data_IF_570059195402
#
_entry.id   IF_570059195402
#
_cell.length_a   1.000
_cell.length_b   1.000
_cell.length_c   1.000
_cell.angle_alpha   90.00
_cell.angle_beta   90.00
_cell.angle_gamma   90.00
#
_symmetry.space_group_name_H-M   'P 1'
#
loop_
_entity.id
_entity.type
_entity.pdbx_description
1 polymer ?
#
# COMPACT_ATOMS: atom_id res chain seq x y z
N UNK A 1 14.33 26.16 3.06
CA UNK A 1 15.10 25.49 1.57
C UNK A 1 14.94 24.60 0.73
N UNK A 2 15.73 23.71 1.96
CA UNK A 2 16.22 22.40 1.29
C UNK A 2 14.99 21.14 1.03
N UNK A 3 14.24 21.29 1.76
CA UNK A 3 13.28 19.71 1.84
C UNK A 3 12.16 20.18 0.12
N UNK A 4 12.05 21.08 -0.16
CA UNK A 4 11.03 21.04 -1.14
C UNK A 4 11.78 20.72 -2.82
N UNK A 5 13.55 21.13 -2.58
CA UNK A 5 14.33 20.55 -3.51
C UNK A 5 14.43 19.13 -3.85
N UNK A 6 14.68 18.50 -2.41
CA UNK A 6 14.52 17.20 -1.74
C UNK A 6 13.25 16.16 -2.38
N UNK A 7 12.40 16.76 -2.26
CA UNK A 7 10.83 16.22 -2.92
C UNK A 7 10.88 15.86 -4.30
N UNK A 8 11.20 17.38 -4.96
CA UNK A 8 11.70 17.05 -6.41
C UNK A 8 12.32 15.66 -6.87
N UNK A 9 13.22 15.37 -6.25
CA UNK A 9 14.22 13.85 -6.93
C UNK A 9 13.40 13.22 -7.38
N UNK A 10 12.40 12.60 -7.13
CA UNK A 10 11.52 11.89 -7.93
C UNK A 10 11.01 12.19 -9.12
N UNK A 11 10.74 13.56 -9.42
CA UNK A 11 9.79 13.72 -10.45
C UNK A 11 10.45 13.24 -11.69
N UNK A 12 11.51 12.78 -12.18
CA UNK A 12 12.07 11.82 -13.27
C UNK A 12 10.84 10.67 -13.54
N UNK A 13 10.50 10.46 -12.60
CA UNK A 13 9.65 8.87 -12.53
C UNK A 13 8.40 9.49 -13.08
N UNK A 14 8.17 8.71 -14.57
CA UNK A 14 6.70 8.91 -14.76
C UNK A 14 5.95 7.57 -14.47
N UNK A 15 4.52 7.92 -13.57
CA UNK A 15 3.68 7.34 -13.13
C UNK A 15 2.07 7.04 -14.25
N UNK A 16 2.26 5.47 -14.32
CA UNK A 16 0.95 5.21 -15.50
C UNK A 16 0.31 4.82 -14.70
N UNK A 17 -0.88 5.84 -14.09
CA UNK A 17 -2.12 5.10 -13.88
C UNK A 17 -2.70 3.86 -14.00
N UNK A 18 -3.02 3.67 -15.39
CA UNK A 18 -3.40 2.90 -16.11
C UNK A 18 -2.25 1.33 -15.82
N UNK A 19 -2.81 0.24 -15.30
CA UNK A 19 -1.97 -1.07 -15.04
C UNK A 19 -0.99 -0.29 -13.53
N UNK A 20 -0.78 0.77 -12.67
CA UNK A 20 -0.16 1.09 -12.12
C UNK A 20 1.46 0.62 -12.17
N UNK A 21 1.66 1.45 -13.19
CA UNK A 21 3.14 1.23 -14.01
C UNK A 21 4.23 2.25 -13.69
N UNK A 22 5.35 2.42 -13.45
CA UNK A 22 6.37 3.08 -12.85
C UNK A 22 7.52 2.89 -14.22
N UNK A 23 7.67 3.83 -14.60
CA UNK A 23 9.40 4.44 -16.18
C UNK A 23 9.95 5.09 -15.17
N UNK A 24 11.59 4.70 -15.42
CA UNK A 24 12.92 5.95 -15.42
C UNK A 24 13.12 5.68 -16.00
N UNK A 25 13.64 6.73 -17.36
CA UNK A 25 14.31 6.89 -18.53
C UNK A 25 13.61 5.65 -19.51
N UNK A 26 11.90 5.71 -19.80
CA UNK A 26 11.40 4.59 -20.47
C UNK A 26 11.62 3.12 -20.17
N UNK A 27 12.77 3.00 -18.89
CA UNK A 27 12.91 1.68 -18.51
C UNK A 27 11.54 1.21 -17.45
N UNK A 28 11.23 0.40 -17.63
CA UNK A 28 9.78 0.06 -16.33
C UNK A 28 10.24 -0.35 -15.61
N UNK A 29 9.79 -0.48 -14.19
CA UNK A 29 10.25 -0.50 -12.69
C UNK A 29 9.45 -1.68 -12.11
N UNK A 30 10.10 -2.43 -11.39
CA UNK A 30 8.79 -3.28 -9.96
C UNK A 30 8.04 -2.15 -9.75
N UNK A 31 6.96 -2.17 -8.88
CA UNK A 31 6.27 -1.60 -7.66
C UNK A 31 6.87 -2.74 -6.75
N UNK A 32 6.90 -1.74 -5.41
CA UNK A 32 7.24 -1.85 -3.69
C UNK A 32 6.61 -3.10 -3.51
N UNK A 33 5.52 -3.47 -3.76
CA UNK A 33 4.47 -4.31 -3.28
C UNK A 33 4.80 -5.55 -4.63
N UNK A 34 5.25 -5.48 -5.51
CA UNK A 34 5.76 -6.59 -6.23
C UNK A 34 6.71 -7.25 -5.78
N UNK A 35 7.83 -5.97 -5.27
CA UNK A 35 8.97 -6.75 -4.66
C UNK A 35 9.13 -7.82 -3.48
N UNK A 36 7.85 -6.99 -2.45
CA UNK A 36 7.77 -8.14 -1.18
C UNK A 36 7.25 -9.02 -1.94
N UNK A 37 6.32 -9.25 -2.76
CA UNK A 37 5.73 -10.19 -3.35
C UNK A 37 6.33 -11.33 -3.37
N UNK A 38 7.63 -10.59 -4.05
CA UNK A 38 8.96 -12.14 -4.21
C UNK A 38 9.19 -13.04 -3.52
N UNK A 39 8.97 -12.44 -2.11
CA UNK A 39 9.45 -12.55 -0.88
C UNK A 39 7.89 -13.68 0.02
N UNK A 40 6.71 -13.47 -0.87
CA UNK A 40 5.90 -14.50 -0.52
C UNK A 40 5.37 -15.70 -1.28
N UNK A 41 4.89 -16.47 -0.03
CA UNK A 41 4.22 -18.03 -0.39
C UNK A 41 3.52 -17.94 -1.87
N UNK A 42 3.22 -18.18 -2.59
CA UNK A 42 2.72 -18.61 -3.74
C UNK A 42 1.15 -19.26 -3.27
N UNK A 43 -0.03 -18.73 -3.73
CA UNK A 43 -1.13 -18.99 -3.41
C UNK A 43 -1.52 -19.87 -4.60
N UNK A 44 -1.73 -21.68 -3.62
CA UNK A 44 -2.61 -22.29 -4.92
C UNK A 44 -3.68 -22.00 -5.36
N UNK A 45 -4.13 -21.31 -5.88
CA UNK A 45 -5.62 -20.92 -6.23
C UNK A 45 -6.45 -21.63 -6.47
N UNK A 46 -5.96 -22.57 -7.28
CA UNK A 46 -6.94 -23.54 -8.00
C UNK A 46 -6.67 -24.98 -7.44
N UNK A 47 -5.82 -24.91 -6.46
CA UNK A 47 -6.16 -26.17 -5.08
C UNK A 47 -7.16 -25.75 -3.87
N UNK A 48 -7.07 -24.73 -4.06
CA UNK A 48 -7.57 -23.76 -2.90
C UNK A 48 -9.10 -23.61 -3.02
N UNK A 49 -9.37 -23.24 -4.51
CA UNK A 49 -10.84 -23.29 -5.44
C UNK A 49 -11.53 -24.31 -5.26
N UNK A 50 -11.01 -26.05 -5.42
CA UNK A 50 -11.34 -26.87 -5.25
C UNK A 50 -11.43 -27.58 -3.65
N UNK A 51 -11.15 -27.29 -2.54
CA UNK A 51 -11.06 -27.27 -1.23
C UNK A 51 -12.58 -26.86 -1.20
N UNK A 52 -12.41 -25.52 -1.68
CA UNK A 52 -13.78 -24.45 -1.12
C UNK A 52 -15.17 -24.54 -1.93
N UNK A 53 -15.12 -25.35 -2.98
CA UNK A 53 -16.07 -25.86 -4.04
C UNK A 53 -17.03 -26.99 -3.20
N UNK A 54 -15.86 -27.86 -2.92
CA UNK A 54 -16.03 -29.20 -2.32
C UNK A 54 -16.70 -28.95 -1.14
N UNK A 55 -16.35 -27.71 0.20
CA UNK A 55 -16.90 -27.57 1.23
C UNK A 55 -18.35 -26.85 0.89
N UNK A 56 -18.79 -26.22 0.09
CA UNK A 56 -20.08 -25.26 0.02
C UNK A 56 -20.84 -25.91 -1.39
N UNK A 57 -20.29 -27.36 -1.80
CA UNK A 57 -21.52 -28.11 -2.44
C UNK A 57 -22.08 -27.16 -3.78
N UNK A 58 -20.45 -26.41 -4.43
CA UNK A 58 -20.84 -25.52 -5.25
C UNK A 58 -19.18 -26.06 -6.60
N UNK A 59 -19.47 -25.48 -7.60
CA UNK A 59 -18.15 -25.40 -8.43
C UNK A 59 -17.13 -24.46 -8.15
N UNK A 60 -15.71 -24.93 -8.56
CA UNK A 60 -14.63 -24.02 -8.22
C UNK A 60 -14.85 -22.99 -9.32
N UNK A 61 -15.29 -23.01 -10.48
CA UNK A 61 -15.13 -21.96 -10.83
C UNK A 61 -16.21 -20.72 -10.39
N UNK A 62 -16.94 -20.88 -9.70
CA UNK A 62 -18.34 -20.18 -8.85
C UNK A 62 -16.96 -19.63 -7.94
N UNK A 63 -16.18 -20.39 -7.08
CA UNK A 63 -15.17 -19.96 -6.07
C UNK A 63 -14.04 -18.82 -6.82
N UNK A 64 -13.99 -19.02 -7.82
CA UNK A 64 -12.79 -18.02 -8.34
C UNK A 64 -13.62 -16.92 -8.94
N UNK A 65 -14.55 -17.11 -9.17
CA UNK A 65 -15.67 -15.81 -9.72
C UNK A 65 -16.37 -14.98 -8.42
N UNK A 66 -16.55 -15.47 -7.25
CA UNK A 66 -16.63 -14.90 -6.00
C UNK A 66 -15.70 -14.43 -5.76
N UNK A 67 -14.29 -14.62 -5.79
CA UNK A 67 -13.32 -14.43 -5.10
C UNK A 67 -12.11 -12.72 -6.43
N UNK A 68 -12.90 -13.48 -7.39
CA UNK A 68 -12.13 -11.82 -8.43
C UNK A 68 -13.17 -10.94 -8.44
N UNK A 69 -14.05 -11.39 -8.41
CA UNK A 69 -15.40 -10.03 -8.14
C UNK A 69 -15.48 -9.48 -6.42
N UNK A 70 -14.50 -9.95 -5.36
CA UNK A 70 -14.58 -9.30 -4.16
C UNK A 70 -13.43 -8.81 -4.37
N UNK A 71 -12.56 -9.02 -5.18
CA UNK A 71 -10.66 -8.15 -5.29
C UNK A 71 -10.89 -6.96 -6.12
N UNK A 72 -11.76 -6.92 -7.06
CA UNK A 72 -11.99 -5.90 -7.95
C UNK A 72 -13.22 -4.64 -7.34
N UNK A 73 -14.23 -5.57 -6.19
CA UNK A 73 -14.80 -4.56 -5.23
C UNK A 73 -13.74 -3.75 -4.38
N UNK A 74 -13.04 -4.52 -3.63
CA UNK A 74 -11.71 -4.45 -2.47
C UNK A 74 -10.97 -3.10 -3.41
N UNK A 75 -10.16 -3.70 -4.47
CA UNK A 75 -9.69 -2.69 -5.23
C UNK A 75 -10.10 -1.52 -5.84
N UNK A 76 -11.41 -1.43 -5.99
CA UNK A 76 -12.15 -0.19 -6.59
C UNK A 76 -12.62 0.65 -5.25
N UNK A 77 -12.74 -0.02 -4.29
CA UNK A 77 -13.09 0.35 -2.92
C UNK A 77 -11.84 1.63 -2.57
N UNK A 78 -10.90 0.91 -2.50
CA UNK A 78 -9.66 1.31 -2.16
C UNK A 78 -9.08 2.78 -2.88
N UNK A 79 -9.37 2.82 -4.17
CA UNK A 79 -9.18 3.99 -5.19
C UNK A 79 -10.25 4.79 -4.78
N UNK A 80 -11.13 4.75 -4.49
CA UNK A 80 -12.30 5.97 -4.44
C UNK A 80 -12.08 6.73 -2.87
N UNK A 81 -11.57 5.84 -2.08
CA UNK A 81 -11.15 6.14 -1.04
C UNK A 81 -9.69 7.20 -0.97
N UNK A 82 -8.66 6.36 -1.23
CA UNK A 82 -7.62 7.14 -1.69
C UNK A 82 -7.87 8.30 -2.17
N UNK A 83 -8.48 8.44 -3.52
CA UNK A 83 -9.17 9.81 -4.41
C UNK A 83 -9.59 10.31 -3.33
N UNK A 84 -10.60 10.35 -2.37
CA UNK A 84 -11.47 11.05 -1.73
C UNK A 84 -10.18 11.40 -0.64
N UNK A 85 -9.39 10.64 -0.05
CA UNK A 85 -8.43 11.55 0.83
C UNK A 85 -7.71 12.52 0.24
N UNK A 86 -7.07 12.09 -0.74
CA UNK A 86 -6.05 12.84 -1.53
C UNK A 86 -6.80 13.99 -2.07
N UNK A 87 -8.17 14.49 -2.59
CA UNK A 87 -8.75 15.56 -2.69
C UNK A 87 -9.08 16.40 -1.58
N UNK A 88 -9.26 15.33 -0.88
CA UNK A 88 -10.17 16.34 1.26
C UNK A 88 -8.65 16.74 1.60
N UNK A 89 -7.59 16.08 1.37
CA UNK A 89 -6.37 16.80 2.20
C UNK A 89 -5.70 18.07 0.86
N UNK A 90 -5.88 18.15 -0.22
CA UNK A 90 -5.36 18.99 -1.02
C UNK A 90 -6.80 19.96 -0.73
N UNK A 91 -7.47 20.16 -0.36
CA UNK A 91 -8.66 21.21 -0.33
C UNK A 91 -9.56 20.89 -1.33
N UNK A 92 -9.68 20.01 -2.50
CA UNK A 92 -10.28 19.88 -3.94
C UNK A 92 -11.88 19.11 -3.16
N UNK A 93 -13.12 19.53 -4.25
CA UNK A 93 -13.68 18.46 -4.57
C UNK A 93 -13.56 17.47 -4.90
N UNK A 94 -14.28 16.16 -4.27
CA UNK A 94 -13.95 14.52 -4.52
C UNK A 94 -15.01 14.78 -5.60
N UNK A 95 -14.38 14.08 -6.99
CA UNK A 95 -15.14 14.13 -8.13
C UNK A 95 -16.11 13.03 -8.70
N UNK A 96 -16.21 12.48 -7.35
CA UNK A 96 -17.29 11.29 -8.09
C UNK A 96 -18.44 11.54 -6.78
N UNK A 97 -19.74 11.89 -7.94
CA UNK A 97 -20.81 12.15 -7.01
C UNK A 97 -21.22 10.58 -6.50
N UNK A 98 -21.91 10.54 -5.25
CA UNK A 98 -23.17 8.79 -5.47
C UNK A 98 -23.69 8.30 -6.24
N UNK A 99 -24.42 9.03 -7.69
CA UNK A 99 -24.96 8.59 -8.41
C UNK A 99 -23.85 7.64 -9.31
N UNK A 100 -22.90 8.24 -9.56
CA UNK A 100 -21.51 7.90 -10.19
C UNK A 100 -20.84 6.61 -9.98
N UNK A 101 -20.82 6.46 -8.28
CA UNK A 101 -20.22 5.46 -7.63
C UNK A 101 -21.54 4.51 -7.57
N UNK A 102 -22.29 4.38 -7.42
CA UNK A 102 -24.01 3.59 -7.47
C UNK A 102 -23.60 2.75 -9.38
N UNK A 103 -23.40 3.64 -10.23
CA UNK A 103 -23.75 3.32 -11.40
C UNK A 103 -22.28 1.75 -11.61
N UNK A 104 -20.94 2.39 -10.64
CA UNK A 104 -19.51 2.13 -11.05
C UNK A 104 -19.24 0.86 -10.45
N UNK A 105 -20.24 0.39 -9.02
CA UNK A 105 -20.21 -0.95 -8.25
C UNK A 105 -21.56 -1.46 -8.65
N UNK A 106 -22.91 -0.99 -8.82
CA UNK A 106 -23.92 -1.56 -9.28
C UNK A 106 -24.58 -2.62 -7.94
N UNK A 107 -23.85 -1.65 -6.35
CA UNK A 107 -24.40 -2.04 -5.15
C UNK A 107 -24.53 -1.14 -4.05
N UNK A 108 -25.73 -0.39 -3.86
CA UNK A 108 -25.94 0.71 -3.00
C UNK A 108 -24.91 0.54 -1.47
N UNK A 109 -24.63 -0.84 -0.95
CA UNK A 109 -24.41 -1.03 0.15
C UNK A 109 -22.81 -0.82 0.09
N UNK A 110 -21.75 -0.83 -1.09
CA UNK A 110 -20.88 -0.75 -1.35
C UNK A 110 -20.37 1.22 -0.95
N UNK A 111 -21.62 1.66 -1.68
CA UNK A 111 -21.47 3.21 -1.43
C UNK A 111 -21.83 3.50 -0.52
N UNK A 112 -22.92 2.92 -0.17
CA UNK A 112 -22.64 3.25 1.91
C UNK A 112 -21.68 3.06 2.64
N UNK A 113 -21.48 1.76 2.25
CA UNK A 113 -19.76 1.64 3.14
C UNK A 113 -18.69 2.59 3.01
N UNK A 114 -18.94 3.18 1.40
CA UNK A 114 -17.42 4.36 1.40
C UNK A 114 -18.11 5.69 2.00
N UNK A 115 -19.35 6.26 1.91
CA UNK A 115 -19.45 7.19 2.63
C UNK A 115 -19.10 7.24 4.01
N UNK A 116 -19.43 6.34 4.67
CA UNK A 116 -18.52 6.07 6.49
C UNK A 116 -17.44 5.91 6.27
N UNK A 117 -16.56 5.34 5.12
CA UNK A 117 -14.95 5.68 5.51
C UNK A 117 -14.90 6.75 5.57
N UNK A 118 -15.33 7.88 4.19
CA UNK A 118 -15.08 9.19 4.47
C UNK A 118 -15.06 9.80 5.43
N UNK A 119 -16.54 9.52 6.40
CA UNK A 119 -16.91 10.04 7.82
C UNK A 119 -15.25 9.88 8.61
N UNK A 120 -14.88 8.53 8.66
CA UNK A 120 -14.22 8.11 9.94
C UNK A 120 -12.80 9.06 9.27
N UNK A 121 -12.21 9.10 7.99
CA UNK A 121 -11.49 9.85 7.61
C UNK A 121 -11.34 11.29 7.70
N UNK A 122 -12.81 12.54 7.62
CA UNK A 122 -12.82 13.34 8.07
C UNK A 122 -12.52 13.58 9.94
N UNK A 123 -13.16 12.56 10.09
CA UNK A 123 -12.44 12.28 11.64
C UNK A 123 -11.08 12.15 12.11
N UNK A 124 -10.37 11.37 11.57
CA UNK A 124 -9.21 11.54 11.21
C UNK A 124 -8.42 12.82 11.66
N UNK A 125 -9.09 12.99 10.36
CA UNK A 125 -8.26 14.79 9.39
C UNK A 125 -8.85 15.46 10.86
N UNK A 126 -9.76 15.65 11.78
CA UNK A 126 -10.04 16.46 12.23
C UNK A 126 -9.30 16.65 13.94
N UNK A 127 -8.89 15.32 14.26
CA UNK A 127 -8.15 14.70 15.87
C UNK A 127 -6.84 14.90 15.08
N UNK A 128 -6.19 14.78 14.34
CA UNK A 128 -4.99 15.12 13.29
C UNK A 128 -4.54 16.09 12.85
N UNK A 129 -5.47 16.97 12.91
CA UNK A 129 -5.09 18.48 11.65
C UNK A 129 -4.12 19.55 12.85
N UNK A 130 -4.43 19.52 14.03
CA UNK A 130 -3.56 20.01 15.46
C UNK A 130 -2.04 19.54 15.08
N UNK A 131 -1.24 18.52 15.07
CA UNK A 131 0.47 18.21 14.77
C UNK A 131 0.43 17.68 13.36
N UNK A 132 -0.37 16.78 12.58
CA UNK A 132 -0.26 16.33 11.57
C UNK A 132 -0.57 17.83 10.37
N UNK A 133 1.20 18.07 9.92
CA UNK A 133 0.71 19.27 8.64
C UNK A 133 0.80 18.20 7.22
N UNK A 134 -0.12 17.98 6.06
CA UNK A 134 0.30 17.66 4.70
C UNK A 134 1.20 18.21 4.08
N UNK A 135 2.25 17.31 3.64
CA UNK A 135 3.34 18.17 3.24
C UNK A 135 3.33 17.02 1.34
N UNK A 136 3.05 16.29 1.10
CA UNK A 136 2.75 15.44 -0.19
C UNK A 136 1.59 14.31 0.06
N UNK A 137 0.53 14.26 -0.91
CA UNK A 137 -0.49 12.82 -1.37
C UNK A 137 0.37 12.05 -2.67
N UNK A 138 -0.10 10.89 -2.36
CA UNK A 138 0.16 10.24 -4.08
C UNK A 138 1.42 10.40 -3.80
N UNK A 139 2.68 10.54 -3.39
CA UNK A 139 3.92 11.05 -3.84
C UNK A 139 4.66 9.62 -4.29
N UNK A 140 4.83 9.44 -5.75
CA UNK A 140 5.97 8.41 -6.89
C UNK A 140 7.47 8.95 -5.85
N UNK A 141 7.77 7.82 -5.53
CA UNK A 141 8.82 7.68 -4.87
C UNK A 141 9.84 6.51 -6.05
N UNK A 142 11.28 6.37 -5.51
CA UNK A 142 11.57 5.35 -6.28
C UNK A 142 13.34 5.21 -6.29
N UNK A 143 13.58 4.46 -6.83
CA UNK A 143 15.06 4.10 -6.87
C UNK A 143 15.66 3.40 -8.34
N UNK A 144 16.35 4.10 -9.11
CA UNK A 144 16.93 3.73 -10.35
C UNK A 144 18.24 2.67 -10.37
N UNK A 145 18.94 2.25 -9.21
CA UNK A 145 19.62 1.14 -9.37
C UNK A 145 18.75 -0.12 -9.10
N UNK A 146 17.98 0.24 -7.98
CA UNK A 146 17.26 -1.57 -7.41
C UNK A 146 16.29 -1.55 -8.40
N UNK A 147 15.88 -0.73 -9.64
CA UNK A 147 14.99 -1.12 -10.52
C UNK A 147 13.79 -1.02 -9.53
N UNK A 148 13.28 -0.15 -8.45
CA UNK A 148 12.03 -0.36 -7.17
C UNK A 148 11.73 0.73 -7.34
N UNK A 149 10.03 1.52 -7.59
CA UNK A 149 9.67 2.18 -7.14
C UNK A 149 8.38 2.42 -6.49
N UNK A 150 7.40 3.26 -6.45
CA UNK A 150 6.05 3.00 -5.69
C UNK A 150 5.95 4.70 -5.39
N UNK A 151 4.42 4.48 -4.59
CA UNK A 151 3.26 5.85 -4.08
C UNK A 151 3.26 5.09 -2.95
N UNK A 152 3.67 6.96 -2.14
CA UNK A 152 3.27 6.78 -0.71
C UNK A 152 2.26 7.61 -0.51
N UNK A 153 0.94 7.14 -0.10
CA UNK A 153 -0.28 7.71 0.09
C UNK A 153 -0.16 8.75 0.61
N UNK A 154 0.85 9.32 1.78
CA UNK A 154 0.99 10.32 2.44
C UNK A 154 2.15 10.46 3.17
N UNK A 155 2.52 11.50 2.57
CA UNK A 155 3.84 12.52 3.55
C UNK A 155 3.05 13.60 4.86
N UNK A 156 3.59 13.52 5.73
CA UNK A 156 3.17 14.64 6.81
C UNK A 156 4.61 14.53 7.63
N UNK A 157 4.30 16.42 7.83
CA UNK A 157 5.40 16.83 8.94
C UNK A 157 4.59 16.72 10.16
N UNK A 158 4.85 16.04 11.21
CA UNK A 158 4.57 16.43 12.52
C UNK A 158 5.20 16.86 13.31
N UNK A 159 4.32 17.67 13.70
CA UNK A 159 4.71 19.06 14.74
C UNK A 159 4.94 18.64 16.39
N UNK A 160 4.99 17.36 16.33
CA UNK A 160 4.71 16.92 18.01
C UNK A 160 6.27 16.44 18.17
N UNK A 161 6.54 15.23 17.02
CA UNK A 161 7.90 15.06 16.53
C UNK A 161 9.01 15.63 16.22
N UNK A 162 8.89 16.44 15.24
CA UNK A 162 9.54 17.58 14.18
C UNK A 162 9.97 17.10 13.46
N UNK A 163 9.15 15.70 13.05
CA UNK A 163 9.87 14.73 12.00
C UNK A 163 8.71 14.70 10.95
N UNK A 164 9.06 14.13 9.39
CA UNK A 164 8.45 14.43 8.18
C UNK A 164 8.24 12.34 8.31
N UNK A 165 6.98 12.13 8.39
CA UNK A 165 6.13 11.04 9.04
C UNK A 165 5.82 10.08 7.85
N UNK A 166 5.51 9.05 7.24
CA UNK A 166 4.66 8.02 6.32
C UNK A 166 3.36 7.54 6.62
N UNK A 167 2.90 7.94 5.93
CA UNK A 167 1.42 7.63 6.56
C UNK A 167 0.98 6.50 5.32
N UNK A 168 0.12 5.45 5.84
CA UNK A 168 -0.91 4.79 4.55
C UNK A 168 -2.03 4.62 4.80
N UNK A 169 -2.48 4.29 4.18
CA UNK A 169 -4.33 4.32 4.12
C UNK A 169 -4.50 2.69 4.25
N UNK A 170 -5.60 2.40 4.83
CA UNK A 170 -6.15 0.99 5.02
C UNK A 170 -7.67 0.66 4.94
N UNK A 171 -8.11 0.21 3.63
CA UNK A 171 -9.77 0.05 4.24
C UNK A 171 -9.96 -1.50 3.77
N UNK A 172 -9.14 -2.59 3.92
CA UNK A 172 -9.01 -3.85 4.60
C UNK A 172 -9.84 -4.54 5.52
N UNK A 173 -10.51 -6.01 5.48
CA UNK A 173 -10.64 -6.34 6.30
C UNK A 173 -10.70 -6.55 7.88
N UNK A 174 -9.20 -6.43 7.51
CA UNK A 174 -8.29 -7.10 9.01
C UNK A 174 -6.52 -6.34 8.64
N UNK A 175 -6.00 -6.05 9.73
CA UNK A 175 -4.72 -5.86 10.09
C UNK A 175 -4.62 -6.62 10.94
N UNK A 176 -3.94 -8.08 10.51
CA UNK A 176 -3.82 -9.31 11.26
C UNK A 176 -2.02 -9.28 11.49
N UNK A 177 -1.58 -9.34 13.08
CA UNK A 177 -0.42 -9.37 13.45
C UNK A 177 0.06 -10.57 13.59
N UNK A 178 -0.59 -11.42 12.79
CA UNK A 178 0.03 -12.92 12.65
C UNK A 178 -0.49 -13.56 11.37
N UNK A 179 0.02 -14.63 10.76
CA UNK A 179 -0.65 -15.23 9.98
C UNK A 179 -1.58 -16.37 10.31
N UNK A 180 -2.98 -16.06 9.74
CA UNK A 180 -3.90 -17.28 10.40
C UNK A 180 -3.55 -18.96 10.14
N UNK A 181 -2.92 -19.11 9.01
CA UNK A 181 -2.35 -20.32 8.83
C UNK A 181 -0.76 -20.88 8.78
N UNK A 182 -0.34 -20.01 9.80
CA UNK A 182 1.00 -19.99 10.28
C UNK A 182 1.98 -19.77 8.88
N UNK A 183 1.40 -18.99 7.98
CA UNK A 183 2.46 -19.00 6.94
C UNK A 183 3.11 -17.74 7.37
N UNK A 184 4.95 -18.23 7.13
CA UNK A 184 6.03 -17.54 6.78
C UNK A 184 6.02 -16.60 5.70
N UNK A 185 6.86 -15.36 5.94
CA UNK A 185 7.38 -14.91 4.37
C UNK A 185 8.75 -16.42 4.01
N UNK A 186 9.22 -16.03 3.04
CA UNK A 186 10.08 -16.79 1.87
C UNK A 186 11.45 -15.94 2.75
N UNK A 187 12.57 -16.85 2.32
CA UNK A 187 14.08 -16.51 2.47
C UNK A 187 13.97 -15.08 2.06
N UNK A 188 15.08 -14.06 2.93
CA UNK A 188 15.73 -13.91 3.88
C UNK A 188 15.30 -13.96 5.01
N UNK A 189 13.93 -13.81 4.89
CA UNK A 189 12.59 -12.88 6.03
C UNK A 189 11.79 -14.04 6.67
N UNK A 190 12.43 -15.33 6.59
CA UNK A 190 11.02 -16.19 7.17
C UNK A 190 10.91 -16.26 8.40
N UNK A 191 11.81 -15.14 9.21
CA UNK A 191 11.15 -15.47 10.16
C UNK A 191 9.72 -14.54 10.56
N UNK A 192 9.82 -13.25 9.91
CA UNK A 192 8.22 -13.22 10.02
C UNK A 192 7.05 -13.38 9.55
N UNK A 193 5.92 -13.53 10.18
CA UNK A 193 4.83 -13.91 9.47
C UNK A 193 4.02 -13.14 8.15
N UNK A 194 3.73 -14.15 7.23
CA UNK A 194 2.78 -13.55 6.65
C UNK A 194 1.86 -13.32 6.53
N UNK A 195 1.63 -11.90 7.16
CA UNK A 195 0.57 -11.24 7.31
C UNK A 195 0.40 -9.68 7.28
N UNK A 196 -0.83 -8.99 7.54
CA UNK A 196 -0.65 -7.70 6.75
C UNK A 196 -0.30 -6.69 7.38
N UNK A 197 -0.17 -6.54 8.68
CA UNK A 197 0.97 -5.71 9.62
C UNK A 197 2.54 -5.91 9.19
N UNK A 198 2.84 -6.86 9.09
CA UNK A 198 4.47 -7.09 8.09
C UNK A 198 4.52 -6.71 7.34
N UNK A 199 3.56 -6.95 5.82
CA UNK A 199 3.52 -6.61 4.69
C UNK A 199 3.87 -5.65 4.52
N UNK A 200 2.72 -4.75 5.36
CA UNK A 200 2.63 -2.97 5.40
C UNK A 200 3.96 -2.53 6.16
N UNK A 201 4.30 -2.65 6.93
CA UNK A 201 5.60 -2.50 7.28
C UNK A 201 6.93 -2.16 6.66
N UNK A 202 6.93 -3.68 5.86
CA UNK A 202 7.72 -3.59 5.10
C UNK A 202 8.08 -2.69 3.64
N UNK A 203 6.62 -2.61 3.59
CA UNK A 203 6.06 -1.64 2.71
C UNK A 203 6.71 -0.36 2.90
N UNK A 204 6.37 0.06 3.96
CA UNK A 204 6.88 1.30 4.89
C UNK A 204 8.09 1.85 5.28
N UNK A 205 8.93 0.63 4.94
CA UNK A 205 10.27 0.51 5.40
C UNK A 205 11.25 0.84 4.12
N UNK A 206 10.84 0.26 3.28
CA UNK A 206 11.00 0.41 2.08
C UNK A 206 11.01 1.36 1.31
N UNK A 207 9.90 2.30 1.33
CA UNK A 207 9.94 3.58 1.06
C UNK A 207 10.69 4.84 2.03
N UNK A 208 10.65 4.50 3.54
CA UNK A 208 11.32 5.25 3.73
C UNK A 208 13.10 4.94 3.35
N UNK A 209 13.71 3.77 3.23
CA UNK A 209 14.53 3.90 2.74
C UNK A 209 15.14 4.14 1.46
N UNK A 210 14.12 3.86 0.28
CA UNK A 210 14.30 4.29 -0.89
C UNK A 210 14.59 6.09 -0.86
N UNK A 211 13.80 6.94 -0.04
CA UNK A 211 13.79 8.00 0.08
C UNK A 211 14.93 8.58 1.19
N UNK A 212 15.45 7.82 2.06
CA UNK A 212 16.63 8.61 2.67
C UNK A 212 17.93 7.99 1.95
N UNK A 213 18.17 7.03 0.86
CA UNK A 213 18.92 6.60 -0.07
C UNK A 213 18.84 8.25 -0.93
N UNK A 214 18.04 8.49 -1.69
CA UNK A 214 17.98 9.14 -2.56
C UNK A 214 17.77 10.79 -2.47
N UNK A 215 17.51 10.54 -1.32
CA UNK A 215 17.81 12.49 -0.80
C UNK A 215 18.15 12.95 0.58
N UNK A 216 18.23 14.33 1.05
CA UNK A 216 18.63 14.26 2.25
C UNK A 216 17.65 14.40 3.17
N UNK A 217 16.43 13.92 3.05
CA UNK A 217 15.44 13.95 4.07
C UNK A 217 15.49 12.35 5.20
N UNK A 218 15.24 13.01 6.19
CA UNK A 218 15.06 11.87 7.32
C UNK A 218 13.66 11.41 7.91
N UNK A 219 13.39 10.96 7.68
CA UNK A 219 11.90 10.49 8.38
C UNK A 219 11.93 9.43 9.74
N UNK A 220 10.90 10.11 10.23
CA UNK A 220 10.54 9.90 11.47
C UNK A 220 9.58 8.36 11.22
N UNK A 221 8.59 8.02 12.21
CA UNK A 221 7.89 6.83 12.26
C UNK A 221 7.23 6.84 10.85
N UNK A 222 6.42 5.15 10.86
CA UNK A 222 5.83 5.02 9.91
C UNK A 222 4.26 4.47 10.52
N UNK A 223 3.11 5.02 9.62
CA UNK A 223 1.58 4.82 10.35
C UNK A 223 1.14 3.98 9.29
N UNK A 224 -0.19 3.24 9.80
CA UNK A 224 -1.42 3.08 9.43
C UNK A 224 -2.35 3.52 9.46
N UNK A 225 -2.92 4.22 9.08
CA UNK A 225 -4.58 4.65 9.34
C UNK A 225 -5.68 3.22 8.58
N UNK A 226 -6.26 2.63 9.96
CA UNK A 226 -6.91 1.66 9.47
C UNK A 226 -8.33 2.19 9.61
N UNK A 227 -9.11 2.49 8.55
CA UNK A 227 -10.44 2.43 7.89
C UNK A 227 -11.59 1.50 7.89
N UNK A 228 -12.06 0.99 8.87
CA UNK A 228 -13.11 -0.33 8.54
C UNK A 228 -14.29 0.19 9.65
N UNK A 229 -15.33 -0.28 8.82
CA UNK A 229 -16.68 0.34 8.89
C UNK A 229 -17.37 -0.26 10.24
N UNK A 230 -17.44 -1.85 10.57
CA UNK A 230 -17.05 -2.38 11.94
C UNK A 230 -16.75 -2.14 13.06
N UNK A 231 -15.13 -1.40 12.97
CA UNK A 231 -14.75 -0.72 14.18
C UNK A 231 -15.50 0.87 15.01
N UNK A 232 -16.12 1.05 13.77
CA UNK A 232 -17.33 2.01 14.57
C UNK A 232 -15.98 3.74 14.39
N UNK A 233 -14.83 3.41 14.29
CA UNK A 233 -13.91 4.90 13.73
C UNK A 233 -12.98 4.56 13.34
N UNK A 234 -11.53 4.88 12.81
CA UNK A 234 -10.31 4.77 12.41
C UNK A 234 -9.38 3.87 13.88
N UNK A 235 -8.18 3.60 13.34
CA UNK A 235 -7.18 2.88 14.12
C UNK A 235 -5.98 3.22 13.82
N UNK A 236 -5.16 3.46 14.49
CA UNK A 236 -3.37 3.96 14.48
C UNK A 236 -2.70 2.75 14.51
N UNK A 237 -1.83 2.16 13.88
CA UNK A 237 -0.79 1.19 13.89
C UNK A 237 0.57 1.67 13.62
N UNK A 238 1.69 2.12 14.53
CA UNK A 238 3.05 2.26 14.19
C UNK A 238 3.29 1.04 13.72
N UNK A 239 4.35 1.65 12.69
CA UNK A 239 4.84 0.38 11.98
C UNK A 239 6.16 0.35 12.49
N UNK A 240 6.70 -1.02 11.81
CA UNK A 240 7.88 -1.44 12.38
C UNK A 240 8.77 -1.25 11.37
N UNK A 241 10.28 -0.95 11.74
CA UNK A 241 11.04 -0.46 10.75
C UNK A 241 12.15 -1.63 10.60
N UNK A 242 12.21 -2.04 9.38
CA UNK A 242 12.35 -3.58 9.17
C UNK A 242 13.97 -3.13 8.53
N UNK A 243 14.17 -2.30 9.06
CA UNK A 243 16.05 -1.99 8.19
C UNK A 243 17.23 -3.19 7.82
N UNK A 244 17.25 -4.35 8.51
CA UNK A 244 17.98 -5.53 8.60
C UNK A 244 17.33 -6.19 7.64
N UNK A 245 15.94 -6.75 7.40
CA UNK A 245 15.51 -7.75 6.99
C UNK A 245 15.72 -6.97 5.06
N UNK A 246 15.12 -5.79 5.16
CA UNK A 246 15.11 -5.10 3.77
C UNK A 246 16.67 -4.95 2.80
N UNK A 247 17.78 -4.68 3.76
CA UNK A 247 19.14 -4.96 3.37
C UNK A 247 18.84 -6.70 3.41
N UNK A 248 18.72 -7.57 3.88
CA UNK A 248 18.85 -9.08 3.32
C UNK A 248 17.76 -9.40 2.26
N UNK A 249 17.24 -8.75 1.65
CA UNK A 249 16.29 -9.11 0.67
C UNK A 249 16.56 -7.89 -0.58
N UNK A 250 16.96 -6.81 -0.10
CA UNK A 250 17.68 -6.10 -1.55
C UNK A 250 18.93 -6.54 -2.02
N UNK A 251 20.06 -7.38 -1.06
CA UNK A 251 20.91 -7.95 -1.33
C UNK A 251 20.74 -9.21 -2.32
N UNK A 252 19.66 -10.52 -1.18
CA UNK A 252 19.17 -11.40 -2.33
C UNK A 252 18.49 -11.31 -3.57
N UNK A 253 17.77 -9.97 -3.81
CA UNK A 253 17.54 -9.33 -5.21
C UNK A 253 18.12 -9.67 -5.90
N UNK A 254 19.18 -8.13 -5.68
CA UNK A 254 20.27 -7.94 -6.68
C UNK A 254 21.06 -9.56 -6.71
N UNK A 255 21.44 -9.86 -6.10
CA UNK A 255 22.38 -11.04 -6.49
C UNK A 255 21.39 -12.18 -7.59
N UNK A 256 20.03 -12.26 -7.38
CA UNK A 256 18.85 -12.58 -8.40
C UNK A 256 19.34 -12.18 -9.83
N UNK A 257 19.16 -10.85 -9.91
CA UNK A 257 19.61 -10.03 -10.90
C UNK A 257 20.64 -10.67 -11.71
N UNK A 258 21.45 -10.12 -11.01
CA UNK A 258 22.75 -10.69 -11.94
C UNK A 258 22.86 -11.81 -12.50
N UNK A 259 22.44 -13.23 -11.66
CA UNK A 259 22.42 -14.52 -12.10
C UNK A 259 21.50 -14.81 -13.51
N UNK A 260 20.79 -13.77 -13.68
CA UNK A 260 20.05 -13.33 -14.33
C UNK A 260 20.65 -12.85 -15.24
N UNK A 261 21.26 -11.96 -15.69
CA UNK A 261 22.22 -11.29 -16.62
C UNK A 261 23.78 -11.72 -16.98
N UNK A 262 23.98 -12.94 -16.24
CA UNK A 262 24.87 -13.10 -16.61
C UNK A 262 24.66 -15.03 -17.40
N UNK A 263 23.35 -15.60 -17.16
CA UNK A 263 22.97 -16.55 -17.60
C UNK A 263 22.40 -16.45 -19.14
N UNK A 264 22.16 -15.16 -19.53
CA UNK A 264 22.31 -14.85 -20.89
C UNK A 264 23.25 -14.90 -21.93
#
# INVERSE_FOLDING_TARGET
>A
MNTYLELNKFNHIRYLDEGHRYLIDNREMISVTTFIGLYKQVFDREGHSLRCAQKKGVSAQQILDEWDLKKEIACAKGIHFHRFAENYLANKEYPHSREEMEQTFGDASIVEELLELQKMFKQFYLDSSRNLVPVRSEWVVGDADLGICGMVDQLYFNKKSGQLELWDWKTNKAISRSSPYQKKMLGPVAHLDECEYNLYSLQLSLYKYIIEKNTDLRLGNSYLAWFHVPNGNYRIFRCDHFAKELQSMLADYQQSQQKQMEGV
#
